data_IF_736258205209
#
_entry.id   IF_736258205209
#
_cell.length_a   1.000
_cell.length_b   1.000
_cell.length_c   1.000
_cell.angle_alpha   90.00
_cell.angle_beta   90.00
_cell.angle_gamma   90.00
#
_symmetry.space_group_name_H-M   'P 1'
#
loop_
_entity.id
_entity.type
_entity.pdbx_description
1 polymer ?
#
# COMPACT_ATOMS: atom_id res chain seq x y z
N UNK A 1 -44.56 20.27 -60.48
CA UNK A 1 -43.39 21.00 -60.03
C UNK A 1 -42.19 20.44 -60.17
N UNK A 2 -41.64 19.37 -60.06
CA UNK A 2 -41.01 18.37 -59.67
C UNK A 2 -40.25 18.01 -61.49
N UNK A 3 -41.18 17.81 -62.09
CA UNK A 3 -40.75 17.44 -63.64
C UNK A 3 -40.22 18.96 -64.45
N UNK A 4 -41.03 19.84 -63.66
CA UNK A 4 -40.48 21.25 -64.39
C UNK A 4 -39.33 21.65 -63.78
N UNK A 5 -39.35 21.22 -62.76
CA UNK A 5 -37.68 21.99 -62.06
C UNK A 5 -36.71 21.01 -62.47
N UNK A 6 -36.88 19.70 -63.13
CA UNK A 6 -35.94 18.65 -63.19
C UNK A 6 -35.50 19.10 -65.21
N UNK A 7 -36.58 19.51 -65.68
CA UNK A 7 -36.72 20.43 -67.27
C UNK A 7 -35.70 21.21 -67.09
N UNK A 8 -35.73 22.41 -65.95
CA UNK A 8 -35.05 23.92 -66.25
C UNK A 8 -33.49 23.39 -66.02
N UNK A 9 -33.06 21.92 -64.86
CA UNK A 9 -31.73 22.15 -64.80
C UNK A 9 -31.55 21.18 -66.16
N UNK A 10 -31.86 20.20 -66.85
CA UNK A 10 -31.76 19.59 -67.81
C UNK A 10 -31.59 20.89 -68.98
N UNK A 11 -31.83 21.88 -69.26
CA UNK A 11 -32.18 22.80 -70.02
C UNK A 11 -30.59 24.07 -70.47
N UNK A 12 -30.08 24.23 -69.06
CA UNK A 12 -28.94 24.82 -68.42
C UNK A 12 -28.38 24.28 -67.07
N UNK A 13 -27.42 23.31 -67.41
CA UNK A 13 -26.45 22.90 -66.64
C UNK A 13 -25.75 23.44 -66.02
N UNK A 14 -25.51 24.57 -66.29
CA UNK A 14 -24.17 25.48 -65.68
C UNK A 14 -24.88 26.26 -64.76
N UNK A 15 -26.08 26.79 -65.34
CA UNK A 15 -26.66 27.29 -64.26
C UNK A 15 -27.05 27.36 -62.63
N UNK A 16 -27.72 26.11 -62.49
CA UNK A 16 -27.66 25.03 -61.56
C UNK A 16 -26.91 24.37 -60.40
N UNK A 17 -25.10 23.79 -61.75
CA UNK A 17 -24.25 23.59 -61.25
C UNK A 17 -23.37 24.28 -59.86
N UNK A 18 -23.26 25.50 -59.77
CA UNK A 18 -22.87 26.18 -59.10
C UNK A 18 -24.00 25.63 -57.36
N UNK A 19 -24.99 26.39 -57.29
CA UNK A 19 -25.48 26.21 -56.28
C UNK A 19 -25.89 24.89 -55.62
N UNK A 20 -25.24 23.60 -56.76
CA UNK A 20 -25.77 22.52 -56.25
C UNK A 20 -24.93 21.99 -55.31
N UNK A 21 -23.12 22.52 -55.97
CA UNK A 21 -22.30 21.89 -55.36
C UNK A 21 -21.43 22.89 -54.27
N UNK A 22 -22.05 24.32 -54.09
CA UNK A 22 -21.95 24.63 -52.85
C UNK A 22 -22.93 24.33 -51.46
N UNK A 23 -23.71 23.08 -51.83
CA UNK A 23 -24.71 22.43 -50.71
C UNK A 23 -24.10 21.35 -50.62
N UNK A 24 -23.62 20.54 -51.99
CA UNK A 24 -22.79 19.55 -51.38
C UNK A 24 -21.76 19.46 -50.68
N UNK A 25 -20.90 20.75 -50.89
CA UNK A 25 -19.30 21.33 -50.47
C UNK A 25 -19.77 21.37 -48.98
N UNK A 26 -21.42 22.08 -48.85
CA UNK A 26 -21.48 22.88 -47.29
C UNK A 26 -21.95 21.73 -46.48
N UNK A 27 -22.55 20.72 -46.68
CA UNK A 27 -23.06 19.85 -46.05
C UNK A 27 -21.91 19.20 -45.85
N UNK A 28 -21.14 18.45 -46.86
CA UNK A 28 -19.63 17.43 -46.81
C UNK A 28 -19.06 18.47 -45.54
N UNK A 29 -18.70 19.83 -45.42
CA UNK A 29 -18.19 20.54 -44.40
C UNK A 29 -18.47 20.49 -43.26
N UNK A 30 -19.98 20.08 -43.14
CA UNK A 30 -20.46 20.13 -42.15
C UNK A 30 -20.38 18.71 -41.49
N UNK A 31 -20.37 17.77 -42.23
CA UNK A 31 -20.07 16.63 -41.37
C UNK A 31 -18.98 16.20 -40.84
N UNK A 32 -18.07 16.51 -42.13
CA UNK A 32 -16.45 16.57 -41.61
C UNK A 32 -16.27 17.15 -40.52
N UNK A 33 -16.86 18.23 -40.02
CA UNK A 33 -16.83 19.29 -39.04
C UNK A 33 -17.51 18.50 -37.65
N UNK A 34 -18.53 17.90 -37.60
CA UNK A 34 -19.12 17.07 -37.05
C UNK A 34 -17.68 16.03 -36.32
N UNK A 35 -17.66 15.40 -37.76
CA UNK A 35 -16.73 14.31 -37.06
C UNK A 35 -15.72 14.32 -36.45
N UNK A 36 -15.02 15.41 -36.88
CA UNK A 36 -13.64 16.07 -36.72
C UNK A 36 -13.94 16.40 -35.08
N UNK A 37 -14.81 17.19 -34.55
CA UNK A 37 -15.06 18.18 -32.97
C UNK A 37 -15.55 16.50 -32.32
N UNK A 38 -16.44 15.42 -32.62
CA UNK A 38 -16.25 14.21 -32.33
C UNK A 38 -15.16 13.53 -31.80
N UNK A 39 -14.24 13.26 -33.16
CA UNK A 39 -13.20 13.04 -32.53
C UNK A 39 -12.03 13.08 -31.33
N UNK A 40 -12.18 14.90 -31.75
CA UNK A 40 -11.58 15.11 -31.17
C UNK A 40 -11.88 15.57 -29.38
N UNK A 41 -13.16 15.65 -29.15
CA UNK A 41 -13.78 15.52 -27.86
C UNK A 41 -13.53 13.86 -27.14
N UNK A 42 -13.46 12.79 -27.84
CA UNK A 42 -13.16 11.37 -27.65
C UNK A 42 -11.64 11.34 -27.14
N UNK A 43 -11.06 11.82 -28.14
CA UNK A 43 -9.33 11.88 -28.05
C UNK A 43 -8.79 13.30 -26.61
N UNK A 44 -9.67 13.55 -26.34
CA UNK A 44 -9.49 14.90 -25.15
C UNK A 44 -9.74 13.87 -23.59
N UNK A 45 -11.26 13.20 -23.45
CA UNK A 45 -11.36 12.12 -22.44
C UNK A 45 -10.62 10.97 -22.59
N UNK A 46 -10.06 10.57 -24.00
CA UNK A 46 -9.12 9.14 -23.59
C UNK A 46 -8.04 9.88 -22.98
N UNK A 47 -7.70 11.22 -23.61
CA UNK A 47 -5.98 11.79 -22.49
C UNK A 47 -6.25 11.86 -20.91
N UNK A 48 -7.42 12.45 -20.84
CA UNK A 48 -7.57 12.64 -19.76
C UNK A 48 -7.82 11.26 -18.65
N UNK A 49 -8.53 10.64 -19.20
CA UNK A 49 -8.54 8.81 -18.40
C UNK A 49 -7.40 8.49 -18.37
N UNK A 50 -6.56 8.31 -19.80
CA UNK A 50 -5.37 7.85 -19.37
C UNK A 50 -4.57 8.36 -18.45
N UNK A 51 -4.74 9.67 -18.32
CA UNK A 51 -3.58 11.08 -17.08
C UNK A 51 -4.43 10.52 -15.78
N UNK A 52 -5.40 10.55 -15.52
CA UNK A 52 -5.98 9.79 -14.27
C UNK A 52 -5.85 8.85 -13.41
N UNK A 53 -6.51 8.00 -14.98
CA UNK A 53 -6.29 6.15 -14.18
C UNK A 53 -7.38 5.88 -13.48
N UNK A 54 -8.52 6.96 -13.06
CA UNK A 54 -9.13 6.68 -12.45
C UNK A 54 -10.34 8.00 -12.52
N UNK A 55 -11.29 7.77 -11.60
CA UNK A 55 -12.41 8.78 -12.12
C UNK A 55 -12.07 9.84 -11.27
N UNK A 56 -10.87 9.76 -10.17
CA UNK A 56 -10.71 10.87 -9.23
C UNK A 56 -9.16 9.94 -8.58
N UNK A 57 -8.15 11.11 -8.91
CA UNK A 57 -7.14 10.70 -8.41
C UNK A 57 -6.75 11.67 -7.16
N UNK A 58 -6.11 10.67 -5.97
CA UNK A 58 -5.01 11.87 -5.12
C UNK A 58 -4.00 11.68 -5.33
N UNK A 59 -2.68 12.83 -5.12
CA UNK A 59 -1.67 12.60 -5.08
C UNK A 59 -0.63 13.59 -4.41
N UNK A 60 0.03 13.25 -3.46
CA UNK A 60 0.81 13.57 -2.55
C UNK A 60 0.21 13.61 -1.13
N UNK A 61 -0.60 12.01 -0.60
CA UNK A 61 -1.23 11.79 0.38
C UNK A 61 0.23 11.61 1.07
N UNK A 62 0.38 12.70 1.86
CA UNK A 62 1.65 11.97 3.24
C UNK A 62 1.43 11.20 3.98
N UNK A 63 1.58 9.93 3.95
CA UNK A 63 1.12 8.88 4.61
C UNK A 63 0.26 8.73 5.73
N UNK A 64 -0.87 8.40 5.10
CA UNK A 64 -2.58 8.86 5.75
C UNK A 64 -2.48 7.24 6.54
N UNK A 65 -2.87 8.03 7.78
CA UNK A 65 -3.01 7.02 9.34
C UNK A 65 -4.12 5.82 8.31
N UNK A 66 -4.11 4.71 9.34
CA UNK A 66 -4.96 4.05 9.15
C UNK A 66 -6.75 4.24 8.95
N UNK A 67 -7.14 5.04 9.49
CA UNK A 67 -8.32 5.93 8.53
C UNK A 67 -8.59 6.37 7.38
N UNK A 68 -7.61 6.93 6.30
CA UNK A 68 -7.71 7.41 5.38
C UNK A 68 -8.20 6.58 4.37
N UNK A 69 -7.94 5.61 4.58
CA UNK A 69 -8.20 5.55 2.86
C UNK A 69 -10.03 4.94 3.51
N UNK A 70 -10.42 4.44 4.31
CA UNK A 70 -11.79 4.22 5.33
C UNK A 70 -12.25 5.92 4.53
N UNK A 71 -12.26 7.02 5.50
CA UNK A 71 -12.44 8.05 5.24
C UNK A 71 -12.62 8.87 3.60
N UNK A 72 -12.05 7.78 2.68
CA UNK A 72 -12.09 8.18 1.46
C UNK A 72 -13.33 7.21 0.79
N UNK A 73 -13.64 6.40 1.16
CA UNK A 73 -14.57 5.52 1.08
C UNK A 73 -15.56 5.20 1.28
N UNK A 74 -15.92 6.43 2.41
CA UNK A 74 -17.16 6.61 3.21
C UNK A 74 -17.66 8.02 2.79
N UNK A 75 -17.25 8.29 1.64
CA UNK A 75 -17.31 9.88 1.21
C UNK A 75 -18.43 9.58 0.12
N UNK A 76 -19.70 10.24 0.47
CA UNK A 76 -21.08 10.44 -1.17
C UNK A 76 -20.62 10.09 -1.97
N UNK A 77 -21.25 9.21 -2.86
CA UNK A 77 -20.80 9.71 -4.41
C UNK A 77 -19.43 8.37 -4.71
N UNK A 78 -18.30 8.30 -3.92
CA UNK A 78 -17.45 7.15 -3.91
C UNK A 78 -17.85 5.34 -3.65
N UNK A 79 -17.77 4.54 -5.02
CA UNK A 79 -18.46 3.64 -4.74
C UNK A 79 -17.05 2.78 -4.14
N UNK A 80 -15.89 3.38 -4.39
CA UNK A 80 -14.80 2.20 -4.15
C UNK A 80 -13.15 3.67 -4.17
N UNK A 81 -12.46 3.14 -3.07
CA UNK A 81 -11.10 4.20 -2.77
C UNK A 81 -10.06 2.56 -2.26
N UNK A 82 -9.04 3.04 -3.38
CA UNK A 82 -8.26 1.95 -3.81
C UNK A 82 -6.60 3.02 -3.33
N UNK A 83 -5.48 2.57 -2.91
CA UNK A 83 -4.29 3.22 -2.40
C UNK A 83 -3.93 2.59 -3.58
N UNK A 84 -2.74 3.28 -3.72
CA UNK A 84 -1.53 2.87 -5.06
C UNK A 84 -0.49 3.56 -4.24
N UNK A 85 0.49 2.84 -4.58
CA UNK A 85 2.24 3.36 -4.62
C UNK A 85 2.90 3.47 -5.72
N UNK A 86 3.39 4.61 -5.92
CA UNK A 86 4.43 5.03 -7.05
C UNK A 86 5.67 4.92 -6.55
N UNK A 87 6.38 4.60 -7.45
CA UNK A 87 7.96 5.54 -7.00
C UNK A 87 8.74 5.15 -8.55
N UNK A 88 10.10 5.36 -8.46
CA UNK A 88 10.98 5.50 -9.82
C UNK A 88 11.85 4.21 -9.74
N UNK A 89 12.58 3.72 -10.68
CA UNK A 89 13.52 2.79 -10.13
C UNK A 89 14.66 2.87 -10.50
N UNK A 90 16.05 2.53 -11.14
CA UNK A 90 17.17 2.79 -11.89
C UNK A 90 16.65 1.52 -12.77
N UNK A 91 16.69 1.28 -14.27
CA UNK A 91 16.66 0.12 -15.02
C UNK A 91 18.26 0.15 -15.94
N UNK A 92 18.33 -0.83 -16.58
CA UNK A 92 18.90 -1.46 -17.51
C UNK A 92 19.60 -0.11 -18.71
N UNK A 93 20.68 0.04 -18.43
CA UNK A 93 21.27 1.45 -19.33
C UNK A 93 21.00 3.02 -19.17
N UNK A 94 20.98 2.98 -17.53
CA UNK A 94 20.96 4.32 -17.13
C UNK A 94 19.86 5.04 -17.16
N UNK A 95 18.73 4.61 -17.37
CA UNK A 95 17.32 4.31 -17.36
C UNK A 95 16.20 4.48 -16.16
N UNK A 96 15.66 5.57 -16.47
CA UNK A 96 14.51 5.23 -14.97
C UNK A 96 13.51 4.77 -15.47
N UNK A 97 13.05 3.60 -14.97
CA UNK A 97 11.81 2.79 -14.63
C UNK A 97 10.25 3.32 -13.67
N UNK A 98 9.53 3.70 -14.14
CA UNK A 98 8.49 3.71 -13.73
C UNK A 98 7.93 2.27 -12.87
N UNK A 99 7.73 2.63 -11.49
CA UNK A 99 6.87 1.43 -10.58
C UNK A 99 5.54 2.08 -10.09
N UNK A 100 4.52 1.67 -10.59
CA UNK A 100 3.47 1.24 -10.27
C UNK A 100 2.72 0.51 -9.45
N UNK A 101 2.40 -0.04 -8.14
CA UNK A 101 1.55 -1.44 -7.23
C UNK A 101 0.37 -0.42 -6.83
N UNK A 102 -0.43 -1.18 -7.19
CA UNK A 102 -1.76 -1.20 -6.48
C UNK A 102 -2.97 -2.28 -6.91
N UNK A 103 -3.96 -2.54 -6.09
CA UNK A 103 -4.83 -3.11 -5.57
C UNK A 103 -5.50 -4.20 -7.00
N UNK A 104 -4.17 -5.59 -7.62
CA UNK A 104 -4.69 -5.84 -8.56
C UNK A 104 -5.85 -6.98 -8.92
N UNK A 105 -6.37 -7.20 -7.57
CA UNK A 105 -7.59 -8.09 -7.50
C UNK A 105 -8.83 -7.09 -8.08
N UNK A 106 -9.18 -6.13 -7.81
CA UNK A 106 -9.74 -4.49 -7.97
C UNK A 106 -9.72 -3.86 -8.81
N UNK A 107 -8.84 -3.83 -9.84
CA UNK A 107 -8.37 -2.88 -10.27
C UNK A 107 -9.17 -2.72 -11.70
N UNK A 108 -9.83 -3.71 -12.06
CA UNK A 108 -10.63 -4.03 -13.51
C UNK A 108 -11.85 -2.99 -12.81
N UNK A 109 -12.62 -3.37 -12.03
CA UNK A 109 -13.58 -1.76 -11.72
C UNK A 109 -13.85 -0.93 -11.80
N UNK A 110 -12.43 -0.35 -11.22
CA UNK A 110 -11.89 1.43 -11.14
C UNK A 110 -10.70 1.84 -12.10
N UNK A 111 -9.75 1.07 -12.69
CA UNK A 111 -9.18 1.58 -13.19
C UNK A 111 -9.16 1.67 -14.71
N UNK A 112 -9.07 3.68 -15.39
CA UNK A 112 -9.49 3.38 -16.89
C UNK A 112 -8.61 3.10 -17.82
N UNK A 113 -8.12 2.04 -17.92
CA UNK A 113 -7.60 1.41 -18.93
C UNK A 113 -8.40 1.12 -20.23
N UNK A 114 -7.96 1.53 -21.22
CA UNK A 114 -8.16 1.25 -22.57
C UNK A 114 -7.82 0.02 -23.16
N UNK A 115 -8.83 -1.09 -23.68
CA UNK A 115 -8.49 -2.58 -24.34
C UNK A 115 -7.42 -2.40 -25.65
N UNK A 116 -7.38 -1.54 -26.20
CA UNK A 116 -5.97 -1.49 -27.28
C UNK A 116 -4.68 -1.18 -26.52
N UNK A 117 -4.64 -0.41 -25.17
CA UNK A 117 -3.59 -0.36 -24.93
C UNK A 117 -3.12 -1.38 -23.40
N UNK A 118 -4.08 -2.27 -23.22
CA UNK A 118 -3.99 -3.50 -22.54
C UNK A 118 -3.43 -4.37 -23.40
N UNK A 119 -3.63 -4.43 -24.90
CA UNK A 119 -3.40 -5.41 -25.61
C UNK A 119 -4.61 -6.86 -25.67
N UNK A 120 -5.51 -6.36 -25.12
CA UNK A 120 -7.12 -7.05 -25.13
C UNK A 120 -7.93 -6.65 -23.96
N UNK A 121 -8.56 -7.87 -22.99
CA UNK A 121 -8.99 -7.39 -21.64
C UNK A 121 -7.75 -6.70 -20.83
N UNK A 122 -8.26 -5.71 -19.93
CA UNK A 122 -7.51 -5.33 -18.93
C UNK A 122 -7.94 -6.18 -17.89
N UNK A 123 -8.82 -6.86 -17.92
CA UNK A 123 -9.21 -7.62 -16.66
C UNK A 123 -7.84 -8.91 -16.31
N UNK A 124 -7.68 -9.49 -17.55
CA UNK A 124 -6.73 -10.22 -17.98
C UNK A 124 -5.40 -9.52 -17.60
N UNK A 125 -5.09 -8.55 -17.36
CA UNK A 125 -3.69 -7.38 -17.29
C UNK A 125 -3.36 -8.04 -15.75
N UNK A 126 -4.35 -7.73 -14.90
CA UNK A 126 -4.51 -7.82 -13.66
C UNK A 126 -4.62 -9.07 -13.48
N UNK A 127 -5.23 -9.97 -14.01
CA UNK A 127 -5.15 -11.23 -13.41
C UNK A 127 -4.22 -12.31 -13.15
N UNK A 128 -2.87 -11.66 -14.14
CA UNK A 128 -1.80 -12.40 -14.59
C UNK A 128 -1.02 -12.18 -13.38
N UNK A 129 -1.21 -11.10 -12.56
CA UNK A 129 -0.06 -10.53 -11.53
C UNK A 129 -1.26 -10.36 -10.42
N UNK A 130 -2.44 -10.65 -10.35
CA UNK A 130 -3.07 -10.94 -8.90
C UNK A 130 -2.46 -11.90 -7.98
N UNK A 131 -2.28 -12.19 -6.59
CA UNK A 131 -2.11 -12.59 -5.82
C UNK A 131 -3.06 -13.96 -5.26
N UNK A 132 -2.60 -15.08 -5.21
CA UNK A 132 -3.90 -15.56 -4.60
C UNK A 132 -4.58 -15.34 -2.84
N UNK A 133 -5.32 -15.51 -3.05
CA UNK A 133 -6.53 -15.27 -1.58
C UNK A 133 -5.81 -16.08 -0.66
N UNK A 134 -5.36 -15.37 0.21
CA UNK A 134 -4.49 -15.39 1.34
C UNK A 134 -5.42 -15.45 2.31
N UNK A 135 -5.81 -15.74 3.71
CA UNK A 135 -5.83 -15.57 5.06
C UNK A 135 -5.14 -14.37 5.11
N UNK A 136 -6.26 -12.82 5.97
CA UNK A 136 -5.17 -11.80 6.59
C UNK A 136 -4.38 -12.76 7.77
N UNK A 137 -3.47 -12.12 7.71
CA UNK A 137 -2.59 -12.24 9.28
C UNK A 137 -3.10 -11.36 10.62
N UNK A 138 -2.90 -11.93 11.43
CA UNK A 138 -3.23 -11.29 12.63
C UNK A 138 -4.71 -11.49 13.35
N UNK A 139 -5.70 -10.45 13.58
CA UNK A 139 -6.92 -10.74 13.98
C UNK A 139 -7.17 -9.21 14.06
N UNK A 140 -8.32 -10.09 13.17
CA UNK A 140 -9.39 -8.44 12.17
C UNK A 140 -10.14 -7.99 13.22
N UNK A 141 -10.22 -6.66 13.05
CA UNK A 141 -11.35 -5.42 13.50
C UNK A 141 -12.46 -5.60 13.12
N UNK A 142 -13.56 -5.47 13.83
CA UNK A 142 -14.73 -4.95 13.15
C UNK A 142 -15.08 -4.10 12.79
N UNK A 143 -15.82 -4.41 11.67
CA UNK A 143 -15.86 -3.23 10.70
C UNK A 143 -16.38 -1.84 10.70
N UNK A 144 -17.10 -1.56 12.54
CA UNK A 144 -17.33 -0.59 12.46
C UNK A 144 -16.84 -0.10 14.05
N UNK A 145 -15.72 -0.73 14.35
CA UNK A 145 -14.41 -0.04 15.12
C UNK A 145 -14.18 1.40 14.81
N UNK A 146 -14.53 1.93 15.88
CA UNK A 146 -13.56 3.62 15.84
C UNK A 146 -11.94 3.94 16.67
N UNK A 147 -12.60 2.99 18.04
CA UNK A 147 -10.90 2.73 18.73
C UNK A 147 -10.60 1.16 18.97
N UNK A 148 -9.44 0.87 19.15
CA UNK A 148 -9.04 -0.17 19.47
C UNK A 148 -8.72 0.33 21.01
N UNK A 149 -8.45 -0.73 21.90
CA UNK A 149 -8.08 -0.70 23.31
C UNK A 149 -7.39 -1.81 23.23
N UNK A 150 -5.87 -2.41 23.90
CA UNK A 150 -5.28 -3.47 24.01
C UNK A 150 -4.34 -3.09 25.22
N UNK A 151 -4.23 -4.05 26.35
CA UNK A 151 -3.46 -4.19 27.13
C UNK A 151 -2.00 -4.86 27.28
N UNK A 152 -1.19 -3.91 27.31
CA UNK A 152 0.41 -4.21 26.88
C UNK A 152 1.25 -4.56 29.03
N UNK A 153 2.05 -5.79 28.61
CA UNK A 153 2.39 -5.60 29.84
C UNK A 153 3.81 -6.17 29.29
N UNK A 154 4.94 -5.52 30.36
CA UNK A 154 6.73 -5.40 29.55
C UNK A 154 7.00 -6.15 31.19
N UNK A 155 7.84 -7.17 31.24
CA UNK A 155 8.28 -7.93 32.54
C UNK A 155 9.80 -8.16 32.52
N UNK A 156 10.71 -7.72 33.59
CA UNK A 156 12.25 -8.08 33.75
C UNK A 156 11.68 -9.55 33.80
N UNK A 157 12.31 -10.73 33.74
CA UNK A 157 12.40 -12.48 34.08
C UNK A 157 13.38 -12.44 34.52
N UNK A 158 15.05 -11.80 34.41
CA UNK A 158 16.25 -12.13 35.21
C UNK A 158 16.82 -11.36 34.14
N UNK A 159 18.38 -11.05 34.98
CA UNK A 159 17.43 -11.06 36.29
C UNK A 159 16.80 -10.45 36.76
N UNK A 160 16.41 -11.18 38.02
CA UNK A 160 15.37 -10.54 38.91
C UNK A 160 16.00 -9.40 39.25
N UNK A 161 15.08 -8.16 39.16
CA UNK A 161 15.44 -7.47 40.30
C UNK A 161 15.48 -7.51 41.95
N UNK A 162 16.76 -6.98 42.01
CA UNK A 162 17.31 -7.21 43.66
C UNK A 162 16.29 -5.57 44.61
N UNK A 163 14.87 -6.88 45.16
CA UNK A 163 13.76 -5.68 45.62
C UNK A 163 13.18 -5.18 44.84
N UNK A 164 11.91 -4.30 45.71
CA UNK A 164 10.64 -3.21 44.64
C UNK A 164 10.94 -2.60 43.37
N UNK A 165 12.22 -1.76 43.29
CA UNK A 165 12.71 -0.88 42.42
C UNK A 165 13.35 -1.40 41.44
N UNK A 166 12.67 -1.33 39.98
CA UNK A 166 12.86 -0.84 38.35
C UNK A 166 13.98 0.18 39.16
N UNK A 167 14.90 -0.04 37.98
CA UNK A 167 16.51 1.10 38.16
C UNK A 167 15.46 2.50 37.54
N UNK A 168 15.02 3.45 38.20
CA UNK A 168 14.63 4.68 38.43
C UNK A 168 15.49 5.60 37.42
N UNK A 169 16.53 5.05 36.50
CA UNK A 169 17.34 5.73 35.36
C UNK A 169 17.37 4.84 34.53
N UNK A 170 16.34 3.69 34.03
CA UNK A 170 16.24 2.70 33.52
C UNK A 170 14.85 3.35 32.36
N UNK A 171 15.30 3.59 31.26
CA UNK A 171 14.06 4.06 30.05
C UNK A 171 13.53 3.00 30.01
N UNK A 172 12.24 3.27 29.68
CA UNK A 172 10.84 2.28 29.42
C UNK A 172 10.94 2.03 27.99
N UNK A 173 10.81 0.39 27.68
CA UNK A 173 10.88 0.45 26.08
C UNK A 173 9.68 0.76 25.29
N UNK A 174 9.48 1.21 24.40
CA UNK A 174 9.03 2.02 23.42
C UNK A 174 8.08 0.92 22.45
N UNK A 175 6.46 0.93 22.74
CA UNK A 175 5.89 -0.03 21.80
C UNK A 175 5.12 0.19 20.57
N UNK A 176 5.87 -0.06 19.39
CA UNK A 176 4.61 0.32 18.18
C UNK A 176 3.53 -0.82 17.91
N UNK A 177 2.39 -0.64 17.32
CA UNK A 177 1.11 -1.67 17.58
C UNK A 177 1.65 -1.89 15.59
N UNK A 178 1.75 -2.46 15.34
CA UNK A 178 1.43 -3.21 14.05
C UNK A 178 -0.19 -3.28 13.13
N UNK A 179 -0.64 -2.43 12.44
CA UNK A 179 -1.60 -2.88 11.49
C UNK A 179 -1.40 -3.67 10.43
N UNK A 180 -2.65 -3.81 9.43
CA UNK A 180 -2.76 -3.59 8.42
C UNK A 180 -4.28 -3.60 7.76
N UNK A 181 -4.10 -2.46 6.46
CA UNK A 181 -5.74 -2.56 5.47
C UNK A 181 -5.88 -3.71 5.55
N UNK A 182 -7.02 -3.58 4.86
CA UNK A 182 -7.41 -4.87 3.69
C UNK A 182 -6.37 -4.96 1.63
N UNK A 183 -5.96 -4.25 1.94
CA UNK A 183 -5.26 -4.10 0.61
C UNK A 183 -3.88 -4.45 1.19
N UNK A 184 -3.48 -4.91 1.83
CA UNK A 184 -1.85 -5.31 2.63
C UNK A 184 -0.92 -4.07 3.21
N UNK A 185 -1.67 -2.29 3.50
CA UNK A 185 -0.66 -1.58 3.50
C UNK A 185 -0.53 -1.59 5.31
N UNK A 186 0.95 -1.56 5.56
CA UNK A 186 1.13 -1.71 7.06
C UNK A 186 1.06 0.09 7.65
N UNK A 187 0.60 -0.27 8.59
CA UNK A 187 0.38 1.09 9.35
C UNK A 187 0.95 0.74 10.98
N UNK A 188 1.96 2.17 10.84
CA UNK A 188 2.37 1.90 12.72
C UNK A 188 1.94 2.93 13.39
N UNK A 189 1.33 2.40 15.32
CA UNK A 189 1.35 2.89 15.69
C UNK A 189 1.88 3.18 17.02
N UNK A 190 2.43 4.55 16.89
CA UNK A 190 3.44 4.48 18.54
C UNK A 190 2.41 4.45 19.87
N UNK A 191 2.60 3.25 20.47
CA UNK A 191 2.05 3.31 21.84
C UNK A 191 2.70 3.88 22.94
N UNK A 192 3.75 4.05 22.95
CA UNK A 192 4.61 5.22 23.47
C UNK A 192 5.55 3.92 24.55
N UNK A 193 6.16 4.57 25.76
CA UNK A 193 7.08 3.77 26.87
C UNK A 193 5.98 3.05 27.55
N UNK A 194 6.54 1.87 27.92
CA UNK A 194 5.58 0.58 28.77
C UNK A 194 6.32 -0.18 29.60
N UNK A 195 6.23 0.32 31.03
CA UNK A 195 7.36 0.39 32.53
C UNK A 195 7.52 -1.55 32.31
N UNK A 196 8.68 -1.92 33.01
CA UNK A 196 9.13 -3.17 32.75
C UNK A 196 8.40 -3.65 34.53
N UNK A 197 7.86 -3.37 34.68
CA UNK A 197 7.24 -3.44 36.31
C UNK A 197 5.85 -5.29 36.47
N UNK A 198 6.18 -5.09 35.08
CA UNK A 198 4.75 -6.35 35.04
C UNK A 198 3.42 -6.20 34.80
N UNK A 199 2.78 -5.13 35.37
CA UNK A 199 1.60 -4.09 35.15
C UNK A 199 1.14 -4.03 33.81
N UNK A 200 -0.36 -4.47 33.51
CA UNK A 200 -0.59 -4.30 32.36
C UNK A 200 -0.92 -2.48 31.96
N UNK A 201 -0.34 -1.95 30.77
CA UNK A 201 -0.79 -0.70 30.20
C UNK A 201 -1.83 -0.44 29.51
N UNK A 202 -2.74 -0.26 29.50
CA UNK A 202 -3.67 0.13 28.60
C UNK A 202 -3.29 1.11 27.57
N UNK A 203 -3.36 0.74 26.26
CA UNK A 203 -3.04 1.51 25.33
C UNK A 203 -4.72 1.72 24.73
N UNK A 204 -4.81 2.68 23.77
CA UNK A 204 -5.55 3.09 23.42
C UNK A 204 -5.53 4.02 22.12
N UNK A 205 -6.03 3.66 20.75
CA UNK A 205 -5.91 4.26 19.48
C UNK A 205 -7.32 4.62 18.67
N UNK A 206 -7.45 5.43 18.13
CA UNK A 206 -8.75 5.69 17.30
C UNK A 206 -8.05 5.24 15.57
N UNK A 207 -9.17 4.31 15.29
CA UNK A 207 -8.82 3.64 14.09
C UNK A 207 -10.42 3.89 13.01
N UNK A 208 -9.94 3.58 11.84
CA UNK A 208 -11.32 3.47 10.79
C UNK A 208 -11.52 2.00 10.22
N UNK A 209 -12.04 1.07 11.12
CA UNK A 209 -12.00 0.02 10.64
C UNK A 209 -13.03 -0.06 9.47
N UNK A 210 -13.85 0.62 9.00
CA UNK A 210 -14.44 0.29 7.95
C UNK A 210 -14.38 0.03 6.69
N UNK A 211 -12.59 0.18 6.13
CA UNK A 211 -11.62 -0.39 5.37
C UNK A 211 -11.06 -1.59 5.69
N UNK A 212 -11.40 -2.34 6.86
CA UNK A 212 -10.95 -3.82 6.86
C UNK A 212 -9.48 -4.12 8.05
N UNK A 213 -9.35 -3.42 8.73
CA UNK A 213 -8.24 -2.89 9.57
C UNK A 213 -7.55 -4.90 10.48
N UNK A 214 -6.76 -4.74 10.68
CA UNK A 214 -6.06 -5.94 11.30
C UNK A 214 -4.93 -5.31 12.37
N UNK A 215 -4.70 -6.14 13.53
CA UNK A 215 -3.45 -6.23 14.10
C UNK A 215 -2.86 -7.29 13.74
N UNK A 216 -1.56 -6.83 13.36
CA UNK A 216 -1.02 -8.04 12.21
C UNK A 216 0.75 -7.84 13.60
N UNK A 217 0.77 -7.28 14.73
CA UNK A 217 2.31 -7.47 15.27
C UNK A 217 2.43 -6.22 15.93
N UNK A 218 3.59 -6.21 17.29
CA UNK A 218 3.79 -5.21 17.87
C UNK A 218 5.70 -5.78 18.11
N UNK A 219 5.88 -4.04 17.90
CA UNK A 219 7.67 -4.02 17.89
C UNK A 219 7.65 -3.27 19.24
N UNK A 220 8.53 -3.87 19.62
CA UNK A 220 9.76 -3.42 21.12
C UNK A 220 10.51 -2.33 20.68
N UNK A 221 10.81 -0.95 21.12
CA UNK A 221 12.15 -0.97 21.08
C UNK A 221 12.74 -0.63 22.21
N UNK A 222 13.94 -1.38 22.60
CA UNK A 222 14.26 -1.55 24.20
C UNK A 222 15.83 -0.88 24.36
N UNK A 223 16.39 -0.23 25.46
CA UNK A 223 17.66 0.25 25.61
C UNK A 223 17.42 -0.63 26.38
N UNK A 224 18.81 -1.70 26.30
CA UNK A 224 19.18 -2.63 27.56
C UNK A 224 19.93 -1.39 28.79
N UNK A 225 19.90 -1.99 30.39
CA UNK A 225 20.90 -1.48 31.16
C UNK A 225 22.60 -1.36 30.67
N UNK A 226 23.33 -0.50 31.16
CA UNK A 226 24.61 -0.85 30.41
C UNK A 226 25.53 -2.09 31.15
N UNK A 227 26.17 -2.60 30.10
CA UNK A 227 26.73 -3.48 30.89
C UNK A 227 25.85 -5.22 31.22
N UNK A 228 24.50 -5.04 30.68
CA UNK A 228 24.42 -6.13 31.61
C UNK A 228 22.58 -6.33 30.31
N UNK A 229 22.97 -7.58 29.94
CA UNK A 229 21.44 -8.54 29.34
C UNK A 229 20.68 -8.49 30.34
N UNK A 230 19.16 -8.25 30.23
CA UNK A 230 18.21 -8.89 30.80
C UNK A 230 17.09 -9.78 29.87
N UNK A 231 16.30 -10.45 30.42
CA UNK A 231 15.35 -11.18 29.91
C UNK A 231 13.89 -10.61 30.39
N UNK A 232 13.41 -10.04 29.26
CA UNK A 232 11.90 -9.50 29.25
C UNK A 232 11.05 -10.23 28.71
N UNK A 233 10.00 -10.64 29.62
CA UNK A 233 8.94 -10.74 28.40
C UNK A 233 7.79 -9.96 28.48
N UNK A 234 7.08 -9.85 26.98
CA UNK A 234 6.10 -9.25 26.28
C UNK A 234 4.91 -9.52 26.44
N UNK A 235 3.67 -9.12 26.85
CA UNK A 235 2.44 -10.14 26.75
C UNK A 235 1.11 -8.95 26.31
N UNK A 236 0.57 -9.44 25.62
CA UNK A 236 -1.04 -8.82 25.34
C UNK A 236 -1.73 -9.15 26.13
N UNK A 237 -2.36 -9.02 26.92
CA UNK A 237 -3.81 -9.56 27.93
C UNK A 237 -5.04 -9.33 27.19
N UNK A 238 -5.30 -8.36 26.84
CA UNK A 238 -6.68 -8.10 26.81
C UNK A 238 -6.50 -6.94 25.12
N UNK A 239 -7.40 -7.47 24.02
CA UNK A 239 -7.96 -6.97 22.94
C UNK A 239 -9.59 -6.60 22.85
N UNK A 240 -10.03 -5.06 22.96
CA UNK A 240 -11.46 -4.20 22.93
C UNK A 240 -11.23 -3.68 21.46
N UNK A 241 -12.66 -3.42 21.05
CA UNK A 241 -12.66 -2.48 20.16
C UNK A 241 -14.41 -1.96 20.74
N UNK A 242 -14.09 -0.43 20.08
CA UNK A 242 -15.29 0.70 20.73
C UNK A 242 -16.03 0.78 19.39
N UNK A 243 -17.00 0.61 18.99
CA UNK A 243 -18.23 0.82 18.20
C UNK A 243 -18.79 2.06 18.91
N UNK A 244 -19.23 2.74 17.49
CA UNK A 244 -20.45 3.78 17.85
C UNK A 244 -19.95 4.97 17.41
N UNK A 245 -20.17 6.59 17.60
CA UNK A 245 -19.63 8.00 17.52
C UNK A 245 -18.30 7.94 18.06
N UNK A 246 -17.11 8.19 17.96
CA UNK A 246 -16.49 8.81 18.64
C UNK A 246 -16.82 10.30 18.95
N UNK A 247 -17.22 10.56 20.29
CA UNK A 247 -17.51 11.83 20.47
C UNK A 247 -15.74 11.87 21.31
N UNK A 248 -15.37 13.52 20.97
CA UNK A 248 -13.72 14.05 21.71
C UNK A 248 -14.36 13.51 23.07
N UNK A 249 -12.78 13.18 24.02
CA UNK A 249 -13.02 13.21 25.14
C UNK A 249 -13.14 14.88 25.90
N UNK A 250 -14.63 14.30 26.70
CA UNK A 250 -15.28 15.50 27.29
C UNK A 250 -16.97 16.06 27.22
N UNK A 251 -17.03 14.96 26.19
CA UNK A 251 -18.55 15.55 25.55
C UNK A 251 -19.53 14.40 26.38
N UNK A 252 -20.53 14.75 27.05
CA UNK A 252 -21.21 13.57 27.51
C UNK A 252 -22.30 13.55 26.65
N UNK A 253 -21.87 12.19 25.45
CA UNK A 253 -22.74 11.70 24.78
C UNK A 253 -22.17 10.39 24.39
N UNK A 254 -23.02 9.55 24.57
CA UNK A 254 -23.34 7.66 23.80
C UNK A 254 -21.38 7.64 23.79
N UNK A 255 -20.93 7.03 25.04
CA UNK A 255 -20.23 5.99 25.25
C UNK A 255 -19.88 4.84 24.33
N UNK A 256 -19.16 4.81 23.05
CA UNK A 256 -19.25 3.82 22.36
C UNK A 256 -19.38 2.21 23.25
N UNK A 257 -19.92 1.44 22.76
CA UNK A 257 -19.92 -0.14 23.20
C UNK A 257 -18.60 0.03 22.86
N UNK A 258 -18.10 -1.03 24.14
CA UNK A 258 -16.99 -1.91 23.90
C UNK A 258 -17.27 -3.48 23.74
N UNK A 259 -16.89 -4.03 22.83
CA UNK A 259 -16.62 -5.86 22.52
C UNK A 259 -15.14 -5.72 22.19
N UNK A 260 -14.99 -6.91 23.38
CA UNK A 260 -14.11 -8.12 23.11
C UNK A 260 -13.95 -8.50 21.58
N UNK A 261 -12.68 -8.09 21.48
CA UNK A 261 -12.28 -8.89 19.88
C UNK A 261 -11.62 -10.19 19.65
N UNK A 262 -12.36 -10.84 18.99
CA UNK A 262 -12.75 -12.86 18.98
C UNK A 262 -11.09 -12.59 18.42
N UNK A 263 -10.05 -13.35 19.46
CA UNK A 263 -8.46 -13.50 18.58
C UNK A 263 -8.43 -14.87 18.54
N UNK A 264 -8.59 -15.50 17.45
CA UNK A 264 -8.46 -17.00 17.12
C UNK A 264 -7.52 -17.87 17.95
N UNK A 265 -7.89 -18.76 18.47
CA UNK A 265 -6.30 -19.18 19.19
C UNK A 265 -5.43 -20.52 17.67
N UNK A 266 -6.14 -20.36 16.08
CA UNK A 266 -5.55 -20.53 15.43
C UNK A 266 -4.45 -19.10 15.15
N UNK A 267 -4.10 -18.38 15.52
CA UNK A 267 -3.59 -16.81 14.85
C UNK A 267 -2.06 -17.50 15.78
N UNK A 268 -0.85 -17.30 14.83
CA UNK A 268 0.46 -18.21 14.94
C UNK A 268 0.74 -16.95 15.19
N UNK A 269 2.12 -16.30 15.57
CA UNK A 269 2.84 -15.13 15.78
C UNK A 269 4.52 -15.84 15.55
N UNK A 270 5.29 -15.09 14.61
CA UNK A 270 6.77 -15.05 14.12
C UNK A 270 7.41 -13.92 15.58
N UNK A 271 8.38 -14.26 15.87
CA UNK A 271 9.19 -13.46 16.57
C UNK A 271 10.97 -13.43 16.22
N UNK A 272 11.10 -12.04 15.95
CA UNK A 272 12.93 -11.88 15.82
C UNK A 272 12.94 -10.83 16.65
N UNK A 273 14.77 -11.02 16.68
CA UNK A 273 15.15 -9.97 17.69
C UNK A 273 16.79 -9.02 17.20
N UNK A 274 16.75 -7.60 16.65
CA UNK A 274 17.46 -7.06 16.20
C UNK A 274 18.60 -6.38 17.13
N UNK A 275 19.28 -6.37 16.96
CA UNK A 275 20.45 -5.84 18.15
C UNK A 275 21.36 -4.43 17.13
N UNK A 276 20.73 -3.05 17.63
CA UNK A 276 21.30 -2.81 16.62
C UNK A 276 22.54 -1.39 17.23
N UNK A 277 23.87 -1.54 16.29
CA UNK A 277 24.98 -1.28 17.31
C UNK A 277 25.80 -0.25 15.95
N UNK A 278 25.74 1.07 16.53
CA UNK A 278 26.56 1.54 15.37
C UNK A 278 26.04 2.12 14.42
N UNK A 279 24.85 2.25 13.82
CA UNK A 279 24.09 2.08 12.37
C UNK A 279 24.05 0.58 11.70
N UNK A 280 24.98 -0.09 12.18
CA UNK A 280 25.00 -1.99 11.85
C UNK A 280 23.88 -2.46 12.78
N UNK A 281 23.01 -3.77 11.64
CA UNK A 281 21.88 -3.82 12.65
C UNK A 281 22.11 -6.06 12.89
N UNK A 282 22.40 -6.71 13.62
CA UNK A 282 22.88 -7.65 13.53
C UNK A 282 21.78 -8.86 14.24
N UNK A 283 20.99 -9.74 14.03
CA UNK A 283 20.33 -10.91 14.68
C UNK A 283 20.60 -10.81 16.12
N UNK A 284 20.06 -10.77 16.97
CA UNK A 284 19.57 -11.09 18.43
C UNK A 284 19.38 -12.43 18.48
N UNK A 285 19.42 -13.14 19.92
CA UNK A 285 18.74 -14.24 20.25
C UNK A 285 17.38 -14.89 20.12
N UNK A 286 16.91 -15.84 19.26
CA UNK A 286 15.15 -16.22 18.53
C UNK A 286 14.64 -15.67 20.32
N UNK A 287 13.57 -14.81 20.22
CA UNK A 287 12.55 -14.85 20.85
C UNK A 287 12.02 -16.19 21.43
N UNK A 288 11.52 -16.46 22.20
CA UNK A 288 10.87 -17.65 23.11
C UNK A 288 9.06 -17.05 23.62
N UNK A 289 8.39 -18.02 22.50
CA UNK A 289 7.40 -17.98 22.84
C UNK A 289 6.71 -18.54 23.92
N UNK A 290 5.58 -17.74 25.00
CA UNK A 290 5.20 -17.99 25.88
C UNK A 290 3.48 -18.28 25.58
N UNK A 291 3.47 -19.74 26.16
CA UNK A 291 1.63 -20.23 26.08
C UNK A 291 1.41 -20.08 24.75
N UNK A 292 -0.31 -20.54 24.72
CA UNK A 292 -0.95 -21.41 23.57
C UNK A 292 -1.66 -20.50 23.31
N UNK A 293 -1.90 -19.28 24.34
CA UNK A 293 -3.06 -18.13 22.79
C UNK A 293 -3.21 -17.66 21.95
N UNK A 294 -4.09 -17.37 21.52
CA UNK A 294 -3.88 -16.41 19.93
C UNK A 294 -3.14 -15.08 20.23
N UNK A 295 -2.87 -14.62 21.30
CA UNK A 295 -2.42 -13.19 21.54
C UNK A 295 -0.76 -13.33 21.97
N UNK A 296 -0.28 -11.90 21.42
CA UNK A 296 1.80 -12.13 21.70
C UNK A 296 1.70 -12.35 23.05
N UNK A 297 2.89 -13.24 23.02
CA UNK A 297 3.46 -13.83 24.46
C UNK A 297 4.92 -14.35 24.22
N UNK A 298 5.74 -13.32 24.40
CA UNK A 298 7.25 -14.06 24.28
C UNK A 298 8.08 -13.32 25.07
N UNK A 299 9.43 -14.34 25.20
CA UNK A 299 10.50 -13.69 26.23
C UNK A 299 11.78 -13.66 25.43
N UNK A 300 11.99 -12.30 25.52
CA UNK A 300 13.28 -11.95 24.88
C UNK A 300 14.52 -11.52 25.50
N UNK A 301 15.60 -11.19 24.98
CA UNK A 301 17.14 -11.23 25.26
C UNK A 301 17.51 -9.97 25.05
N UNK A 302 17.39 -8.61 26.06
CA UNK A 302 18.11 -7.33 25.17
C UNK A 302 19.24 -7.37 24.66
N UNK A 303 19.89 -8.82 24.69
CA UNK A 303 21.35 -8.37 24.22
C UNK A 303 22.61 -7.56 25.24
N UNK A 304 23.56 -7.88 25.45
CA UNK A 304 24.87 -7.08 25.73
C UNK A 304 25.34 -5.47 24.97
N UNK A 305 25.25 -4.68 26.23
CA UNK A 305 26.04 -3.66 25.68
C UNK A 305 27.53 -3.48 25.86
N UNK A 306 28.55 -3.25 24.59
CA UNK A 306 29.90 -3.61 24.73
C UNK A 306 30.14 -2.52 25.51
N UNK A 307 31.28 -2.71 26.43
CA UNK A 307 31.89 -1.53 27.23
C UNK A 307 32.74 -0.75 26.77
N UNK A 308 32.80 -1.18 25.08
CA UNK A 308 34.36 -0.14 24.67
C UNK A 308 33.04 1.37 24.43
N UNK A 309 32.07 1.29 24.16
CA UNK A 309 31.63 2.37 23.33
C UNK A 309 30.39 3.08 24.11
N UNK A 310 30.74 4.46 23.90
CA UNK A 310 29.77 5.86 24.17
C UNK A 310 27.97 5.87 23.08
N UNK A 311 27.93 4.86 22.72
CA UNK A 311 26.74 4.67 21.73
C UNK A 311 26.00 3.96 22.33
N UNK A 312 25.00 3.59 22.84
CA UNK A 312 23.97 3.08 23.22
C UNK A 312 23.53 1.47 22.25
N UNK A 313 23.58 0.73 22.56
CA UNK A 313 22.69 -0.46 22.05
C UNK A 313 21.40 -0.21 21.80
N UNK A 314 20.93 -0.34 20.89
CA UNK A 314 19.14 -0.26 21.11
C UNK A 314 18.66 -1.88 20.57
N UNK A 315 17.92 -2.62 20.93
CA UNK A 315 17.42 -3.90 20.60
C UNK A 315 16.12 -3.63 20.51
N UNK A 316 15.43 -4.21 19.44
CA UNK A 316 13.83 -4.35 18.87
C UNK A 316 13.69 -5.39 18.39
N UNK A 317 12.62 -5.61 19.49
CA UNK A 317 11.86 -7.30 19.36
C UNK A 317 10.32 -7.06 18.29
N UNK A 318 10.62 -7.34 17.77
CA UNK A 318 9.06 -7.76 16.60
C UNK A 318 8.42 -8.93 16.76
N UNK A 319 7.47 -8.60 16.63
CA UNK A 319 6.39 -9.76 17.04
C UNK A 319 4.92 -9.53 15.45
N UNK A 320 5.34 -10.37 14.57
CA UNK A 320 4.19 -10.67 13.37
C UNK A 320 3.33 -11.60 13.38
N UNK A 321 2.29 -11.58 13.03
CA UNK A 321 1.31 -12.70 12.71
C UNK A 321 2.49 -13.77 11.55
N UNK A 322 2.11 -14.27 11.78
CA UNK A 322 2.67 -15.70 10.96
C UNK A 322 2.09 -16.08 9.23
N UNK A 323 2.59 -15.46 8.03
CA UNK A 323 2.35 -15.40 7.04
C UNK A 323 2.37 -16.82 6.21
N UNK A 324 1.41 -16.67 5.36
CA UNK A 324 2.48 -18.18 4.51
C UNK A 324 3.32 -17.94 3.68
N UNK A 325 4.13 -18.36 3.03
CA UNK A 325 5.72 -18.11 1.96
C UNK A 325 4.75 -17.17 1.17
N UNK A 326 5.23 -16.06 1.32
CA UNK A 326 5.37 -15.37 -0.09
C UNK A 326 5.27 -15.90 -1.52
N UNK A 327 4.28 -16.24 -2.32
CA UNK A 327 4.19 -16.08 -4.06
C UNK A 327 5.80 -15.42 -4.36
N UNK A 328 6.09 -15.83 -5.44
CA UNK A 328 7.11 -15.23 -6.45
C UNK A 328 6.52 -13.50 -6.84
N UNK A 329 7.29 -12.66 -6.88
CA UNK A 329 6.41 -11.30 -6.92
C UNK A 329 5.97 -11.32 -8.93
N UNK A 330 5.46 -10.97 -9.38
CA UNK A 330 4.98 -10.89 -10.93
C UNK A 330 4.75 -9.28 -11.09
N UNK A 331 5.38 -9.24 -12.64
CA UNK A 331 4.80 -7.40 -12.82
C UNK A 331 4.45 -7.77 -14.32
N UNK A 332 3.57 -7.34 -14.53
CA UNK A 332 3.05 -6.43 -16.21
C UNK A 332 4.41 -5.48 -16.04
N UNK A 333 4.45 -5.52 -17.89
CA UNK A 333 5.75 -4.64 -18.19
C UNK A 333 5.19 -3.64 -19.32
N UNK A 334 5.44 -2.14 -19.66
CA UNK A 334 4.93 -1.95 -20.90
C UNK A 334 6.14 -2.27 -22.10
N UNK A 335 5.66 -2.37 -23.03
CA UNK A 335 6.48 -2.44 -24.33
C UNK A 335 7.67 -1.79 -24.73
N UNK A 336 7.51 -0.74 -24.23
CA UNK A 336 9.07 0.68 -23.97
C UNK A 336 9.56 -0.12 -22.70
N UNK A 337 9.38 -0.30 -21.38
CA UNK A 337 10.50 -0.94 -20.83
C UNK A 337 10.96 -3.01 -21.38
N UNK A 338 10.02 -2.98 -22.02
CA UNK A 338 10.55 -4.42 -22.62
C UNK A 338 11.70 -4.20 -23.42
N UNK A 339 11.36 -3.10 -24.39
CA UNK A 339 11.89 -2.66 -25.78
C UNK A 339 13.28 -1.88 -24.77
N UNK A 340 13.29 -1.07 -24.41
CA UNK A 340 14.69 -0.49 -23.57
C UNK A 340 15.45 -0.79 -22.61
N UNK A 341 14.74 -1.69 -22.08
CA UNK A 341 16.01 -2.54 -21.04
C UNK A 341 16.18 -4.12 -22.08
N UNK A 342 15.44 -4.13 -23.13
CA UNK A 342 15.92 -5.36 -23.76
C UNK A 342 15.71 -7.07 -22.96
N UNK A 343 14.45 -6.87 -21.86
CA UNK A 343 14.06 -8.09 -21.42
C UNK A 343 13.19 -8.20 -21.96
N UNK A 344 12.74 -9.59 -21.70
CA UNK A 344 11.58 -10.45 -22.58
C UNK A 344 10.51 -11.21 -21.47
N UNK A 345 9.39 -11.33 -21.67
CA UNK A 345 8.35 -11.76 -20.87
C UNK A 345 9.13 -13.71 -20.22
N UNK A 346 9.15 -13.79 -19.12
CA UNK A 346 9.32 -14.68 -17.98
C UNK A 346 11.00 -14.40 -17.80
N UNK A 347 11.52 -13.10 -17.77
CA UNK A 347 12.86 -12.74 -17.20
C UNK A 347 12.50 -12.63 -15.90
N UNK A 348 13.22 -12.74 -15.11
CA UNK A 348 13.42 -12.54 -13.63
C UNK A 348 14.49 -11.16 -13.83
N UNK A 349 14.07 -9.88 -13.17
CA UNK A 349 14.58 -8.84 -12.69
C UNK A 349 14.73 -8.94 -11.32
N UNK A 350 15.47 -7.42 -11.03
CA UNK A 350 15.88 -7.32 -9.43
C UNK A 350 15.63 -5.96 -9.62
N UNK A 351 14.77 -5.52 -8.55
CA UNK A 351 14.41 -4.24 -8.20
C UNK A 351 14.44 -3.90 -6.78
N UNK A 352 14.77 -2.26 -7.06
CA UNK A 352 15.17 -2.12 -5.51
C UNK A 352 14.03 -1.19 -4.94
N UNK A 353 13.15 -1.75 -3.78
CA UNK A 353 12.03 -1.23 -3.43
C UNK A 353 12.05 -1.16 -1.49
N UNK A 354 12.14 0.33 -1.34
CA UNK A 354 12.02 0.83 -0.43
C UNK A 354 12.96 0.10 0.44
N UNK A 355 14.23 0.21 -0.56
CA UNK A 355 15.97 0.28 0.26
C UNK A 355 16.08 -1.25 0.06
N UNK A 356 15.04 -2.20 -0.64
CA UNK A 356 15.63 -3.92 -0.57
C UNK A 356 15.49 -4.40 -2.42
N UNK A 357 16.28 -5.25 -1.86
CA UNK A 357 16.41 -5.94 -3.95
C UNK A 357 15.29 -6.68 -3.66
N UNK A 358 13.97 -7.03 -4.34
CA UNK A 358 12.96 -8.01 -4.49
C UNK A 358 13.28 -8.13 -6.01
N UNK A 359 12.82 -9.75 -6.14
CA UNK A 359 12.98 -10.26 -7.69
C UNK A 359 11.48 -10.23 -8.14
N UNK A 360 11.64 -10.37 -9.04
CA UNK A 360 10.53 -10.22 -9.84
C UNK A 360 10.14 -10.64 -11.30
N UNK A 361 9.03 -11.69 -11.53
CA UNK A 361 8.95 -12.08 -13.11
C UNK A 361 7.98 -11.67 -14.04
N UNK A 362 8.45 -11.17 -15.03
CA UNK A 362 7.72 -10.59 -16.12
C UNK A 362 6.54 -11.71 -16.71
N UNK A 363 5.97 -10.83 -16.09
CA UNK A 363 4.55 -12.52 -16.43
C UNK A 363 3.71 -11.81 -17.60
N UNK A 364 3.42 -10.46 -18.05
CA UNK A 364 2.48 -10.38 -19.07
C UNK A 364 3.00 -8.73 -19.52
N UNK A 365 2.89 -8.02 -20.68
CA UNK A 365 2.82 -6.77 -21.22
C UNK A 365 1.95 -6.23 -21.77
N UNK A 366 2.08 -4.74 -21.50
CA UNK A 366 0.81 -3.87 -22.42
C UNK A 366 1.32 -2.77 -23.06
N UNK A 367 1.04 -2.03 -23.75
CA UNK A 367 1.39 -1.04 -24.67
C UNK A 367 1.78 -0.25 -23.66
N UNK A 368 0.79 0.20 -23.25
CA UNK A 368 0.69 1.92 -22.45
C UNK A 368 0.07 1.29 -20.53
N UNK A 369 0.29 1.88 -19.98
CA UNK A 369 -0.45 1.49 -18.59
C UNK A 369 -0.52 3.09 -17.89
N UNK A 370 -1.81 3.52 -17.63
CA UNK A 370 -2.74 4.60 -17.35
C UNK A 370 -1.83 5.03 -16.33
N UNK A 371 -1.58 6.87 -16.41
CA UNK A 371 -0.70 7.62 -15.04
C UNK A 371 0.87 7.32 -15.36
N UNK A 372 1.17 6.92 -16.30
CA UNK A 372 2.23 6.53 -16.68
C UNK A 372 3.34 6.98 -17.91
N UNK A 373 4.60 7.48 -18.10
CA UNK A 373 5.21 8.28 -19.08
C UNK A 373 5.52 9.36 -18.94
N UNK A 374 7.01 9.39 -19.66
CA UNK A 374 7.88 10.85 -19.31
C UNK A 374 7.43 12.17 -18.80
N UNK A 375 6.00 12.34 -19.26
CA UNK A 375 5.42 13.57 -18.62
C UNK A 375 5.37 13.50 -17.31
N UNK A 376 5.30 12.43 -16.98
CA UNK A 376 4.60 12.07 -15.48
C UNK A 376 5.78 11.76 -14.12
N UNK A 377 6.94 11.81 -14.71
CA UNK A 377 7.94 11.52 -13.95
C UNK A 377 8.32 13.14 -13.36
N UNK A 378 8.10 13.22 -11.94
CA UNK A 378 8.46 14.54 -11.47
C UNK A 378 9.73 15.08 -11.51
N UNK A 379 9.88 15.85 -12.09
CA UNK A 379 11.10 17.38 -11.97
C UNK A 379 11.89 16.86 -13.40
N UNK A 380 11.87 16.99 -15.11
CA UNK A 380 13.03 17.33 -15.49
C UNK A 380 13.54 16.07 -16.17
N UNK A 381 13.49 14.98 -16.07
CA UNK A 381 14.00 13.92 -16.57
C UNK A 381 13.90 13.99 -18.18
N UNK A 382 14.93 13.56 -18.43
CA UNK A 382 14.78 14.02 -20.44
C UNK A 382 13.88 12.55 -20.70
N UNK A 383 12.92 12.62 -21.49
CA UNK A 383 12.31 11.81 -22.19
C UNK A 383 13.33 10.59 -22.77
N UNK A 384 14.42 11.12 -23.49
CA UNK A 384 15.17 9.90 -23.48
C UNK A 384 15.76 8.57 -22.23
N UNK A 385 15.63 9.50 -20.95
CA UNK A 385 16.21 8.50 -19.86
C UNK A 385 14.93 7.47 -19.03
N UNK A 386 13.71 7.95 -20.17
CA UNK A 386 11.97 6.98 -19.41
C UNK A 386 12.78 5.69 -20.01
N UNK A 387 12.41 4.64 -18.82
CA UNK A 387 12.69 3.51 -19.15
C UNK A 387 11.57 2.80 -19.60
N UNK A 388 10.17 3.21 -19.43
CA UNK A 388 8.90 2.35 -18.97
C UNK A 388 8.97 2.28 -18.17
N UNK A 389 7.81 1.39 -17.95
CA UNK A 389 7.02 1.33 -16.76
C UNK A 389 6.45 -0.51 -16.31
N UNK A 390 6.54 -0.37 -14.91
CA UNK A 390 6.06 -1.65 -14.42
C UNK A 390 4.47 -1.76 -13.57
N UNK A 391 3.87 -2.62 -13.65
CA UNK A 391 2.62 -2.83 -12.79
C UNK A 391 3.14 -4.30 -11.80
N UNK A 392 2.99 -4.09 -10.36
CA UNK A 392 3.16 -4.58 -9.28
C UNK A 392 1.53 -5.06 -8.32
N UNK A 393 1.21 -5.93 -7.88
CA UNK A 393 0.54 -6.26 -6.90
C UNK A 393 0.67 -5.27 -5.66
N UNK A 394 -0.14 -4.56 -5.23
CA UNK A 394 0.35 -3.47 -3.53
C UNK A 394 0.48 -4.80 -2.52
N UNK A 395 -0.67 -5.90 -2.32
CA UNK A 395 -0.71 -6.46 -1.72
C UNK A 395 0.44 -7.56 -1.68
N UNK A 396 1.01 -7.96 -2.69
CA UNK A 396 1.93 -9.22 -3.22
C UNK A 396 3.45 -8.36 -2.97
N UNK A 397 3.77 -7.00 -2.94
CA UNK A 397 4.74 -6.00 -2.23
C UNK A 397 5.04 -5.77 -0.94
N UNK A 398 4.09 -5.59 -0.28
CA UNK A 398 4.04 -5.26 0.82
C UNK A 398 4.19 -6.70 2.07
N UNK A 399 3.88 -7.90 1.13
CA UNK A 399 3.81 -9.01 1.87
C UNK A 399 5.47 -9.85 1.78
N UNK A 400 6.48 -9.41 0.98
CA UNK A 400 7.23 -9.61 0.89
C UNK A 400 8.48 -8.51 1.37
N UNK A 401 7.90 -7.41 1.43
CA UNK A 401 9.08 -6.44 2.27
C UNK A 401 8.56 -6.84 3.73
N UNK A 402 7.39 -7.12 4.09
CA UNK A 402 7.07 -6.99 5.54
C UNK A 402 7.79 -8.20 5.79
N UNK A 403 8.35 -9.53 5.48
CA UNK A 403 9.17 -10.38 6.06
C UNK A 403 10.64 -10.09 5.81
N UNK A 404 11.32 -9.30 5.36
CA UNK A 404 12.66 -8.91 4.82
C UNK A 404 13.11 -7.97 5.79
N UNK A 405 12.30 -6.75 6.04
CA UNK A 405 12.94 -6.10 6.80
C UNK A 405 11.24 -4.81 7.63
N UNK A 406 11.99 -4.04 8.73
CA UNK A 406 11.04 -3.24 8.81
C UNK A 406 10.72 -1.71 7.86
N UNK A 407 11.01 -2.05 6.70
CA UNK A 407 10.73 -0.96 5.01
C UNK A 407 9.50 -1.46 5.25
N UNK A 408 8.13 -0.27 4.71
CA UNK A 408 6.95 -0.35 4.40
C UNK A 408 6.99 0.73 3.19
N UNK A 409 5.95 0.10 2.74
CA UNK A 409 6.08 0.91 1.55
C UNK A 409 4.74 1.73 1.83
N UNK A 410 4.45 2.67 1.79
CA UNK A 410 3.51 3.91 1.91
C UNK A 410 2.42 4.13 0.64
N UNK A 411 1.13 4.50 0.49
CA UNK A 411 0.43 4.62 -0.21
C UNK A 411 0.90 6.02 -0.93
N UNK A 412 1.11 6.49 -2.17
CA UNK A 412 1.67 7.92 -2.27
C UNK A 412 0.31 8.49 -3.10
N UNK A 413 -0.71 7.38 -3.59
CA UNK A 413 -1.98 8.09 -4.23
C UNK A 413 -3.17 7.14 -3.70
#
# INVERSE_FOLDING_TARGET
PAALAGWQFSRRPLRGAGPVLLLVLSVAMGMLAIGQSASWNRSQSDQADFGSGASVRLVGGQGGGPATAGIYGGLDGVRQAAPAHRTTVEASGGRTAEILALDTAHADEGMLMRSDLAGGSPRRVFDAIAPEPAPRPGFVLPKDGTRVKLDLRITTVSPKPSGSAVDPDEDPPVVTVLLEDRYGLPYRFLAGPVPVDGRPVPVSFAVSAAGGLAVTGIEVDDEPPFGQAQKRRVAVSDVRVVTGSDSPEGSEGSEGQEHPVPVSGSVRWDASMALAERGDSRPGEPPVRNGTSGLPDFTYDTGVENDDDWERTTSTLRITAARPKAAPLKAVATDDYLKKTNAKLGDEIDLTLAGNTVRVTLAESVRRLPTTGAAELSGAADPAQYGGALLLDLRAVTEVLARRTTATIEATE
#
